data_IF_027595963810
#
_entry.id   IF_027595963810
#
_cell.length_a   1.000
_cell.length_b   1.000
_cell.length_c   1.000
_cell.angle_alpha   90.00
_cell.angle_beta   90.00
_cell.angle_gamma   90.00
#
_symmetry.space_group_name_H-M   'P 1'
#
loop_
_entity.id
_entity.type
_entity.pdbx_description
1 polymer ?
#
# COMPACT_ATOMS: atom_id res chain seq x y z
N UNK A 1 8.62 17.79 33.94
CA UNK A 1 10.04 16.96 33.71
C UNK A 1 9.86 16.82 32.17
N UNK A 2 10.84 16.81 31.44
CA UNK A 2 10.84 16.08 29.89
C UNK A 2 11.15 15.21 29.72
N UNK A 3 10.35 13.97 29.32
CA UNK A 3 11.01 12.48 29.09
C UNK A 3 10.68 11.94 28.12
N UNK A 4 11.93 11.49 27.32
CA UNK A 4 11.54 10.60 26.43
C UNK A 4 11.73 9.05 26.26
N UNK A 5 10.54 8.35 25.34
CA UNK A 5 10.11 7.28 25.50
C UNK A 5 10.61 6.49 24.29
N UNK A 6 10.80 5.16 24.07
CA UNK A 6 11.24 3.95 23.19
C UNK A 6 10.51 2.84 23.86
N UNK A 7 9.54 2.18 23.16
CA UNK A 7 8.77 1.16 23.03
C UNK A 7 9.27 0.06 22.25
N UNK A 8 9.52 -1.21 23.05
CA UNK A 8 9.64 -2.33 22.25
C UNK A 8 9.02 -3.28 22.15
N UNK A 9 7.96 -4.03 20.98
CA UNK A 9 7.15 -4.33 20.96
C UNK A 9 7.13 -6.14 20.19
N UNK A 10 5.70 -7.23 20.68
CA UNK A 10 5.86 -8.71 19.71
C UNK A 10 5.55 -7.50 18.46
N UNK A 11 5.33 -8.57 17.33
CA UNK A 11 4.26 -8.58 16.25
C UNK A 11 4.37 -9.74 15.44
N UNK A 12 2.99 -9.88 14.63
CA UNK A 12 2.52 -10.90 14.07
C UNK A 12 3.06 -10.63 12.73
N UNK A 13 3.11 -11.87 11.70
CA UNK A 13 2.92 -11.75 10.47
C UNK A 13 1.24 -11.85 10.02
N UNK A 14 1.18 -10.72 9.41
CA UNK A 14 0.12 -10.42 8.64
C UNK A 14 -0.50 -11.47 7.04
N UNK A 15 -1.07 -11.65 6.37
CA UNK A 15 -1.76 -12.34 5.11
C UNK A 15 -0.77 -12.03 3.88
N UNK A 16 0.03 -10.47 4.26
CA UNK A 16 0.75 -10.19 2.96
C UNK A 16 2.38 -10.63 3.13
N UNK A 17 2.35 -11.16 4.23
CA UNK A 17 3.91 -11.36 4.74
C UNK A 17 4.73 -9.81 5.45
N UNK A 18 3.56 -9.30 5.87
CA UNK A 18 3.93 -8.06 6.53
C UNK A 18 4.14 -8.46 7.42
N UNK A 19 4.95 -7.13 8.98
CA UNK A 19 4.56 -7.32 10.46
C UNK A 19 3.21 -6.40 10.70
N UNK A 20 2.56 -6.84 11.74
CA UNK A 20 1.69 -6.42 12.55
C UNK A 20 2.13 -5.94 14.03
N UNK A 21 2.25 -5.28 14.12
CA UNK A 21 2.78 -4.56 15.64
C UNK A 21 2.04 -4.14 16.11
N UNK A 22 0.49 -4.09 16.15
CA UNK A 22 -0.24 -3.55 16.36
C UNK A 22 -0.57 -3.76 17.76
N UNK A 23 -0.95 -2.65 18.63
CA UNK A 23 -1.63 -3.18 20.38
C UNK A 23 -2.65 -3.61 20.05
N UNK A 24 -3.64 -3.90 19.35
CA UNK A 24 -4.78 -4.12 19.06
C UNK A 24 -4.60 -5.74 18.59
N UNK A 25 -3.76 -5.89 18.14
CA UNK A 25 -3.39 -7.69 18.37
C UNK A 25 -3.58 -8.63 19.45
N UNK A 26 -4.42 -9.46 19.59
CA UNK A 26 -4.44 -10.28 21.03
C UNK A 26 -3.43 -10.94 21.29
N UNK A 27 -2.14 -10.98 20.24
CA UNK A 27 -0.67 -12.23 20.58
C UNK A 27 0.21 -11.04 20.93
N UNK A 28 -0.39 -9.72 20.54
CA UNK A 28 0.95 -8.72 20.54
C UNK A 28 1.36 -8.33 22.32
N UNK A 29 2.50 -8.16 22.29
CA UNK A 29 3.06 -7.88 23.90
C UNK A 29 3.73 -6.38 23.73
N UNK A 30 3.73 -5.71 24.73
CA UNK A 30 4.62 -4.44 25.12
C UNK A 30 5.76 -5.48 25.79
N UNK A 31 6.75 -5.48 25.13
CA UNK A 31 8.06 -6.06 25.50
C UNK A 31 8.84 -5.51 26.86
N UNK A 32 9.25 -4.54 26.00
CA UNK A 32 10.07 -3.19 26.97
C UNK A 32 9.72 -1.73 27.06
N UNK A 33 10.03 -0.97 27.81
CA UNK A 33 10.07 0.72 28.15
C UNK A 33 11.37 1.11 28.01
N UNK A 34 11.99 2.12 27.12
CA UNK A 34 13.10 2.44 27.98
C UNK A 34 12.56 3.91 28.01
N UNK A 35 13.20 4.85 28.91
CA UNK A 35 12.96 6.41 29.20
C UNK A 35 14.68 6.45 29.76
N UNK A 36 14.67 8.49 28.86
CA UNK A 36 15.55 9.52 29.13
C UNK A 36 14.72 10.23 29.86
N UNK A 37 14.86 10.64 31.35
CA UNK A 37 14.30 11.51 31.96
C UNK A 37 16.10 12.54 32.44
N UNK A 38 14.96 13.28 33.79
CA UNK A 38 16.09 13.87 34.64
C UNK A 38 16.29 12.93 35.96
N UNK A 39 15.94 11.43 35.68
CA UNK A 39 15.94 10.36 36.79
C UNK A 39 17.51 9.83 35.87
N UNK A 40 17.79 10.23 34.79
CA UNK A 40 18.39 9.40 33.54
C UNK A 40 18.02 8.15 32.78
N UNK A 41 19.18 7.33 31.94
CA UNK A 41 18.83 6.25 31.18
C UNK A 41 18.18 5.35 32.03
N UNK A 42 17.03 4.85 32.13
CA UNK A 42 16.27 3.85 32.50
C UNK A 42 15.16 2.83 31.38
N UNK A 43 15.21 1.71 31.77
CA UNK A 43 14.78 0.40 30.57
C UNK A 43 14.05 -0.22 32.11
N UNK A 44 13.08 -0.81 31.45
CA UNK A 44 11.89 -1.79 32.01
C UNK A 44 11.56 -2.66 31.18
N UNK A 45 11.83 -4.06 30.99
CA UNK A 45 11.04 -5.23 30.36
C UNK A 45 10.11 -5.73 31.50
N UNK A 46 8.70 -5.72 30.43
CA UNK A 46 7.09 -5.50 30.69
C UNK A 46 7.07 -7.27 30.23
N UNK A 47 7.51 -7.39 29.12
CA UNK A 47 7.34 -9.08 28.09
C UNK A 47 8.53 -9.60 28.14
N UNK A 48 9.21 -9.88 28.26
CA UNK A 48 10.23 -10.79 28.05
C UNK A 48 10.53 -12.31 28.63
N UNK A 49 11.19 -12.82 26.84
CA UNK A 49 11.35 -14.97 27.92
C UNK A 49 12.36 -14.71 29.08
N UNK A 50 13.75 -14.10 28.92
CA UNK A 50 14.27 -14.28 29.97
C UNK A 50 14.64 -13.15 31.03
N UNK A 51 13.90 -11.95 30.96
CA UNK A 51 13.98 -10.67 31.57
C UNK A 51 12.49 -10.10 32.11
N UNK A 52 11.94 -10.17 33.14
CA UNK A 52 10.74 -9.21 33.56
C UNK A 52 11.27 -8.32 34.78
N UNK A 53 11.31 -7.19 35.09
CA UNK A 53 11.22 -6.53 35.66
C UNK A 53 9.98 -5.88 37.01
N UNK A 54 10.93 -6.10 38.17
CA UNK A 54 9.71 -6.23 39.48
C UNK A 54 9.19 -4.59 39.50
N UNK A 55 7.98 -4.67 39.76
CA UNK A 55 7.38 -2.83 39.78
C UNK A 55 7.45 -2.37 38.56
N UNK A 56 7.59 -2.69 37.40
CA UNK A 56 8.28 -1.75 36.73
C UNK A 56 6.85 -1.04 36.16
N UNK A 57 5.85 -1.50 36.49
CA UNK A 57 4.38 -0.78 36.06
C UNK A 57 4.64 0.40 36.62
N UNK A 58 4.21 0.25 37.91
CA UNK A 58 4.15 1.52 38.97
C UNK A 58 5.48 2.53 38.85
N UNK A 59 6.72 2.00 38.76
CA UNK A 59 8.14 2.94 38.56
C UNK A 59 7.60 3.74 37.23
N UNK A 60 7.09 3.47 36.39
CA UNK A 60 7.41 3.54 34.87
C UNK A 60 5.77 4.81 34.93
N UNK A 61 4.48 4.08 35.26
CA UNK A 61 3.60 4.93 36.07
C UNK A 61 4.06 6.64 36.48
N UNK A 62 4.90 6.11 38.04
CA UNK A 62 5.36 7.36 38.41
C UNK A 62 6.66 8.49 37.69
N UNK A 63 7.14 7.59 36.68
CA UNK A 63 7.86 8.64 36.09
C UNK A 63 6.98 9.69 34.96
N UNK A 64 5.97 8.90 34.27
CA UNK A 64 5.01 9.52 33.56
C UNK A 64 3.77 10.70 34.24
N UNK A 65 3.60 10.54 35.45
CA UNK A 65 2.93 11.10 36.28
C UNK A 65 4.03 12.38 36.57
N UNK A 66 4.99 12.45 36.80
CA UNK A 66 6.02 13.81 36.82
C UNK A 66 6.55 14.53 35.21
N UNK A 67 5.82 13.85 34.46
CA UNK A 67 6.80 13.85 32.97
C UNK A 67 5.17 15.11 32.24
N UNK A 68 5.95 16.21 32.14
CA UNK A 68 5.05 17.36 31.91
C UNK A 68 5.35 17.76 30.09
N UNK A 69 6.32 16.56 29.59
CA UNK A 69 6.41 16.78 28.03
C UNK A 69 7.14 15.35 27.76
N UNK A 70 6.04 14.52 26.98
CA UNK A 70 6.55 13.38 26.42
C UNK A 70 7.09 13.65 25.06
N UNK A 71 8.19 12.72 25.01
CA UNK A 71 9.11 13.03 23.66
C UNK A 71 9.73 11.79 22.82
N UNK A 72 8.86 11.44 21.75
CA UNK A 72 9.37 10.02 21.05
C UNK A 72 9.72 10.52 20.32
N UNK A 73 10.11 9.39 19.02
CA UNK A 73 9.89 9.64 17.16
C UNK A 73 9.18 8.69 16.86
N UNK A 74 8.49 8.89 16.18
CA UNK A 74 7.21 8.58 15.93
C UNK A 74 6.51 7.97 16.89
N UNK A 75 6.46 8.95 17.51
CA UNK A 75 5.74 8.81 19.17
C UNK A 75 4.36 8.27 19.20
N UNK A 76 3.13 8.42 18.60
CA UNK A 76 2.19 7.76 18.07
C UNK A 76 1.86 6.38 18.13
N UNK A 77 3.02 5.60 18.07
CA UNK A 77 3.06 4.23 18.55
C UNK A 77 3.10 3.72 19.81
N UNK A 78 4.36 4.71 19.90
CA UNK A 78 4.82 4.59 21.57
C UNK A 78 3.66 4.70 22.94
N UNK A 79 3.11 6.19 22.62
CA UNK A 79 1.96 6.15 23.07
C UNK A 79 0.62 5.75 23.27
N UNK A 80 0.34 4.70 21.99
CA UNK A 80 -0.58 3.90 21.44
C UNK A 80 -0.37 2.29 22.84
N UNK A 81 0.38 2.08 22.26
CA UNK A 81 1.21 1.21 23.36
C UNK A 81 1.06 1.30 25.10
N UNK A 82 1.14 2.31 25.15
CA UNK A 82 1.46 2.55 26.79
C UNK A 82 0.12 2.43 27.15
N UNK A 83 -1.20 3.99 26.32
CA UNK A 83 -1.79 3.66 26.58
C UNK A 83 -2.94 2.23 26.80
N UNK A 84 -3.03 1.37 25.91
CA UNK A 84 -3.34 -0.10 26.11
C UNK A 84 -3.04 -0.79 26.85
N UNK A 85 -1.51 -0.74 27.45
CA UNK A 85 -0.99 -1.64 28.16
C UNK A 85 -1.46 -1.19 29.73
N UNK A 86 -2.32 -0.35 29.78
CA UNK A 86 -2.78 0.60 30.91
C UNK A 86 -2.16 1.66 31.79
N UNK A 87 -1.34 2.10 30.92
CA UNK A 87 -1.08 3.42 31.54
C UNK A 87 -1.70 4.35 31.52
N UNK A 88 -1.17 5.55 31.95
CA UNK A 88 -2.47 6.89 32.02
C UNK A 88 -1.05 8.29 31.59
N UNK A 89 -1.80 8.77 30.48
CA UNK A 89 -0.61 10.34 30.38
C UNK A 89 -1.63 10.83 29.83
N UNK A 90 -1.78 12.19 30.37
CA UNK A 90 -2.53 13.44 29.91
C UNK A 90 -1.62 14.69 29.78
N UNK A 91 -0.51 14.72 29.69
CA UNK A 91 0.33 15.32 29.29
C UNK A 91 0.78 16.33 28.20
N UNK A 92 1.46 17.23 27.82
CA UNK A 92 2.07 17.48 26.52
C UNK A 92 2.80 16.36 25.68
N UNK A 93 2.91 16.26 24.51
CA UNK A 93 3.59 15.72 23.66
C UNK A 93 4.69 16.23 22.67
N UNK A 94 5.82 15.81 22.59
CA UNK A 94 6.44 15.96 20.99
C UNK A 94 7.10 15.36 20.52
N UNK A 95 6.90 14.95 18.88
CA UNK A 95 6.98 13.67 17.95
C UNK A 95 8.67 14.51 17.14
N UNK A 96 9.17 13.34 17.93
CA UNK A 96 10.50 14.04 16.86
C UNK A 96 10.39 13.98 15.32
N UNK A 97 10.10 12.63 15.27
CA UNK A 97 9.36 12.69 13.74
C UNK A 97 8.71 14.05 12.81
N UNK A 98 7.67 14.17 13.55
CA UNK A 98 6.88 15.48 13.50
C UNK A 98 7.65 16.77 13.12
N UNK A 99 8.64 17.00 14.24
CA UNK A 99 9.60 18.18 14.19
C UNK A 99 10.52 18.21 12.98
N UNK A 100 10.83 17.03 12.49
CA UNK A 100 11.61 17.17 11.39
C UNK A 100 11.51 17.33 10.35
N UNK A 101 10.05 16.70 10.05
CA UNK A 101 8.59 17.18 9.01
C UNK A 101 8.81 18.66 8.93
N UNK A 102 8.90 19.24 9.62
CA UNK A 102 8.26 20.22 9.29
C UNK A 102 9.55 21.61 9.22
N UNK A 103 10.50 21.07 9.95
CA UNK A 103 11.55 21.65 9.64
C UNK A 103 12.34 21.48 8.07
N UNK A 104 11.85 20.42 7.55
CA UNK A 104 12.23 20.11 6.46
C UNK A 104 11.37 20.76 5.18
N UNK A 105 10.30 21.75 5.53
CA UNK A 105 9.71 22.83 4.91
C UNK A 105 9.22 22.43 3.72
N UNK A 106 8.54 20.99 3.64
CA UNK A 106 8.01 20.56 2.28
C UNK A 106 8.74 19.66 1.36
N UNK A 107 10.72 19.64 1.75
CA UNK A 107 11.18 19.07 1.00
C UNK A 107 11.22 17.43 1.33
N UNK A 108 10.96 17.09 0.88
CA UNK A 108 10.79 15.23 1.34
C UNK A 108 12.31 14.62 1.23
N UNK A 109 12.49 14.40 2.72
CA UNK A 109 13.53 13.56 2.95
C UNK A 109 13.20 12.38 3.93
N UNK A 110 14.02 11.62 4.31
CA UNK A 110 13.61 10.07 4.88
C UNK A 110 13.46 10.68 6.70
N UNK A 111 12.31 9.94 7.37
CA UNK A 111 12.19 10.61 8.74
C UNK A 111 12.06 9.28 9.30
N UNK A 112 13.23 8.28 9.23
CA UNK A 112 13.64 7.51 10.36
C UNK A 112 14.76 8.25 10.99
N UNK A 113 14.58 7.91 12.28
CA UNK A 113 15.37 7.95 13.61
C UNK A 113 16.94 7.86 12.85
N UNK A 114 17.34 7.22 12.42
CA UNK A 114 18.60 6.77 11.73
C UNK A 114 19.08 7.93 11.27
N UNK A 115 17.87 8.22 9.66
CA UNK A 115 18.82 9.12 8.82
C UNK A 115 18.27 10.67 9.25
N UNK A 116 17.65 10.70 10.15
CA UNK A 116 17.15 12.24 10.96
C UNK A 116 18.56 12.61 11.65
N UNK A 117 19.30 11.70 12.38
CA UNK A 117 20.41 11.25 12.90
C UNK A 117 21.67 11.94 12.93
N UNK A 118 21.74 10.84 11.64
CA UNK A 118 22.50 10.58 10.60
C UNK A 118 22.99 12.42 9.75
N UNK A 119 21.80 12.68 9.36
CA UNK A 119 22.09 14.92 9.01
C UNK A 119 22.08 15.34 9.75
N UNK A 120 22.38 15.03 11.07
CA UNK A 120 22.33 16.17 12.21
C UNK A 120 23.69 15.56 12.72
N UNK A 121 24.52 14.72 12.69
CA UNK A 121 25.82 14.15 13.15
C UNK A 121 25.38 13.72 14.69
N UNK A 122 24.65 13.34 15.08
CA UNK A 122 24.16 13.61 16.56
C UNK A 122 24.44 11.43 16.96
N UNK A 123 24.53 11.11 15.99
CA UNK A 123 24.18 9.27 16.50
C UNK A 123 23.77 8.67 15.63
N UNK A 124 24.29 7.42 16.31
CA UNK A 124 23.32 6.23 15.38
C UNK A 124 23.02 5.08 15.80
N UNK A 125 21.82 4.74 14.81
CA UNK A 125 20.99 3.61 15.35
C UNK A 125 22.22 2.23 15.60
N UNK A 126 21.75 1.03 16.76
CA UNK A 126 22.38 0.40 16.74
C UNK A 126 21.62 -0.81 15.85
N UNK A 127 22.28 -1.07 14.62
CA UNK A 127 21.93 -2.48 13.59
C UNK A 127 21.89 -3.74 14.10
N UNK A 128 22.50 -3.76 15.55
CA UNK A 128 22.51 -5.42 15.44
C UNK A 128 21.31 -6.06 16.15
N UNK A 129 20.11 -5.52 16.38
CA UNK A 129 18.82 -5.87 16.17
C UNK A 129 18.31 -6.42 14.80
N UNK A 130 18.63 -5.95 13.57
CA UNK A 130 18.25 -5.58 12.48
C UNK A 130 18.02 -7.19 12.12
N UNK A 131 19.36 -8.16 11.99
CA UNK A 131 19.40 -9.44 11.92
C UNK A 131 18.48 -10.41 12.22
N UNK A 132 18.09 -10.59 13.83
CA UNK A 132 16.69 -11.07 14.34
C UNK A 132 16.02 -11.16 13.68
N UNK A 133 15.68 -9.53 13.25
CA UNK A 133 14.06 -9.26 13.17
C UNK A 133 14.16 -9.56 11.30
N UNK A 134 14.73 -9.28 10.52
CA UNK A 134 15.07 -10.23 9.41
C UNK A 134 15.05 -11.06 9.59
N UNK A 135 15.47 -12.26 10.11
CA UNK A 135 14.86 -13.84 10.39
C UNK A 135 13.50 -13.66 10.93
N UNK A 136 12.61 -12.80 11.79
CA UNK A 136 11.38 -12.99 11.79
C UNK A 136 11.22 -13.23 13.75
N UNK A 137 12.47 -13.10 14.12
CA UNK A 137 12.49 -13.31 15.56
C UNK A 137 11.74 -12.05 16.44
N UNK A 138 10.79 -11.77 16.91
CA UNK A 138 10.27 -11.05 17.90
C UNK A 138 11.10 -10.46 19.19
N UNK A 139 11.09 -9.48 19.69
CA UNK A 139 11.82 -8.64 20.82
C UNK A 139 11.88 -9.44 21.73
N UNK A 140 10.70 -10.32 22.22
CA UNK A 140 10.86 -10.96 23.85
C UNK A 140 11.44 -12.19 23.65
N UNK A 141 12.02 -12.57 22.42
CA UNK A 141 13.00 -13.65 21.94
C UNK A 141 14.59 -13.26 21.83
N UNK A 142 15.17 -12.12 21.53
CA UNK A 142 16.04 -11.51 21.30
C UNK A 142 16.83 -11.79 22.74
N UNK A 143 18.22 -11.78 23.04
CA UNK A 143 19.27 -11.76 23.83
C UNK A 143 18.68 -10.74 24.65
N UNK A 144 18.13 -10.37 26.00
CA UNK A 144 17.97 -8.95 27.05
C UNK A 144 18.59 -8.53 26.75
N UNK A 145 20.06 -8.96 26.88
CA UNK A 145 21.45 -7.64 27.14
C UNK A 145 21.07 -6.67 25.43
N UNK A 146 20.84 -7.11 24.82
CA UNK A 146 21.19 -6.81 23.40
C UNK A 146 19.69 -5.92 23.44
N UNK A 147 18.75 -6.18 23.33
CA UNK A 147 17.13 -5.18 23.45
C UNK A 147 17.61 -4.14 24.77
N UNK A 148 18.55 -4.36 25.61
CA UNK A 148 18.20 -3.24 26.50
C UNK A 148 19.05 -1.75 26.05
N UNK A 149 20.69 -2.76 25.88
CA UNK A 149 21.25 -1.96 24.67
C UNK A 149 20.71 -0.70 23.64
N UNK A 150 19.90 -1.64 23.03
CA UNK A 150 19.64 -1.04 21.58
C UNK A 150 18.16 -0.09 21.78
N UNK A 151 17.32 -0.25 22.88
CA UNK A 151 16.49 0.56 23.37
C UNK A 151 16.89 1.76 24.33
N UNK A 152 18.47 1.74 25.24
CA UNK A 152 18.96 2.60 25.93
C UNK A 152 19.51 3.69 25.14
N UNK A 153 19.76 3.12 23.85
CA UNK A 153 21.07 4.01 22.41
C UNK A 153 19.36 4.19 21.71
N UNK A 154 18.68 4.34 21.85
CA UNK A 154 17.27 4.36 21.24
C UNK A 154 16.58 6.06 21.24
N UNK A 155 16.44 6.13 23.19
CA UNK A 155 16.05 7.15 23.71
C UNK A 155 17.24 7.81 23.34
N UNK A 156 18.22 7.77 23.89
CA UNK A 156 19.37 8.85 24.01
C UNK A 156 19.50 9.47 22.54
N UNK A 157 19.67 8.67 22.02
CA UNK A 157 19.45 9.50 20.18
C UNK A 157 18.64 10.34 19.92
N UNK A 158 17.23 10.03 20.26
CA UNK A 158 15.97 10.50 20.49
C UNK A 158 15.88 11.99 20.95
N UNK A 159 16.53 11.45 22.43
CA UNK A 159 16.86 12.88 23.13
C UNK A 159 17.71 14.25 22.50
N UNK A 160 18.86 13.73 22.17
CA UNK A 160 19.85 14.97 21.07
C UNK A 160 19.39 14.79 19.92
N UNK A 161 18.18 14.38 19.25
CA UNK A 161 17.22 14.76 18.23
C UNK A 161 16.45 15.45 18.60
N UNK A 162 16.22 15.73 19.56
CA UNK A 162 14.95 16.84 19.94
C UNK A 162 15.63 18.19 20.37
N UNK A 163 16.64 17.35 21.34
CA UNK A 163 17.53 18.97 21.66
C UNK A 163 17.91 19.90 20.55
N UNK A 164 18.60 18.87 19.45
CA UNK A 164 19.22 19.56 18.13
C UNK A 164 17.75 20.17 17.24
N UNK A 165 16.36 19.96 17.12
CA UNK A 165 15.61 20.37 16.53
C UNK A 165 15.00 21.37 17.66
N UNK A 166 15.34 21.76 18.89
CA UNK A 166 14.91 23.16 19.52
C UNK A 166 15.93 24.09 20.04
N UNK A 167 17.10 23.75 19.34
CA UNK A 167 17.99 24.97 18.73
C UNK A 167 17.52 25.37 17.21
N UNK A 168 17.39 24.44 16.52
CA UNK A 168 16.62 25.04 14.92
C UNK A 168 15.64 25.79 15.16
N UNK A 169 14.42 25.58 16.18
CA UNK A 169 13.22 26.30 16.24
C UNK A 169 13.95 27.88 17.10
N UNK A 170 14.63 27.87 17.79
CA UNK A 170 14.80 29.10 18.22
C UNK A 170 15.40 29.87 16.93
N UNK A 171 15.96 29.35 16.00
CA UNK A 171 16.58 30.27 14.90
C UNK A 171 15.82 31.30 14.07
N UNK A 172 15.73 32.66 13.62
CA UNK A 172 14.64 33.76 13.51
C UNK A 172 13.56 32.93 12.04
N UNK A 173 14.46 31.97 11.30
CA UNK A 173 13.64 31.80 9.96
C UNK A 173 12.76 30.40 10.20
N UNK A 174 13.08 29.83 11.38
CA UNK A 174 12.24 28.68 11.99
C UNK A 174 10.92 28.73 12.97
N UNK A 175 11.01 30.27 14.07
CA UNK A 175 10.37 29.99 15.39
C UNK A 175 9.25 30.22 15.11
N UNK A 176 8.47 30.67 14.01
CA UNK A 176 7.15 30.48 14.14
C UNK A 176 6.95 29.31 13.86
N UNK A 177 7.73 27.82 13.25
CA UNK A 177 7.21 26.62 13.15
C UNK A 177 7.09 25.82 14.34
N UNK A 178 7.31 26.49 15.56
CA UNK A 178 7.40 25.97 16.98
C UNK A 178 5.87 25.19 17.15
N UNK A 179 4.97 26.48 16.62
CA UNK A 179 3.67 26.67 16.90
C UNK A 179 3.01 25.40 16.25
N UNK A 180 3.41 25.33 14.64
CA UNK A 180 2.81 24.10 14.01
C UNK A 180 3.54 22.70 14.68
N UNK A 181 4.70 22.65 14.94
CA UNK A 181 4.84 21.48 15.74
C UNK A 181 4.37 21.12 17.00
N UNK A 182 3.68 21.72 17.84
CA UNK A 182 3.02 21.74 19.14
C UNK A 182 1.51 21.60 18.95
N UNK A 183 1.17 22.20 17.39
CA UNK A 183 -0.12 21.71 17.24
C UNK A 183 -0.39 20.62 16.67
N UNK A 184 0.66 19.89 15.53
CA UNK A 184 0.60 18.45 15.08
C UNK A 184 1.20 17.15 16.58
N UNK A 185 1.57 17.95 17.31
CA UNK A 185 1.46 17.03 18.41
C UNK A 185 0.42 16.86 19.93
N UNK A 186 -0.22 17.99 19.57
CA UNK A 186 -1.51 17.70 20.47
C UNK A 186 -2.80 17.17 19.13
N UNK A 187 -2.23 16.93 17.84
CA UNK A 187 -3.57 16.61 16.85
C UNK A 187 -3.07 15.23 17.15
N UNK A 188 -1.57 14.49 17.37
CA UNK A 188 -1.51 13.04 17.47
C UNK A 188 -2.10 12.26 18.81
N UNK A 189 -2.01 13.20 19.66
CA UNK A 189 -2.76 12.72 21.06
C UNK A 189 -4.55 12.72 20.52
N UNK A 190 -4.95 13.33 19.62
CA UNK A 190 -6.45 12.97 19.01
C UNK A 190 -6.29 11.75 18.19
N UNK A 191 -5.30 11.58 17.21
CA UNK A 191 -5.16 10.62 16.27
C UNK A 191 -5.40 9.30 17.16
N UNK A 192 -4.74 9.13 18.06
CA UNK A 192 -4.10 7.99 19.10
C UNK A 192 -5.39 7.56 19.61
N UNK A 193 -6.33 8.76 19.91
CA UNK A 193 -7.45 8.65 20.84
C UNK A 193 -9.18 7.58 19.48
N UNK A 194 -8.71 8.26 18.55
CA UNK A 194 -9.31 7.94 16.84
C UNK A 194 -9.06 6.42 17.20
N UNK A 195 -7.71 6.44 17.19
CA UNK A 195 -7.03 4.92 16.33
C UNK A 195 -7.48 3.72 17.65
N UNK A 196 -7.50 4.07 18.60
CA UNK A 196 -8.30 3.17 19.97
C UNK A 196 -9.57 3.28 19.82
N UNK A 197 -10.46 4.27 19.77
CA UNK A 197 -11.57 4.06 19.70
C UNK A 197 -12.25 2.74 18.60
N UNK A 198 -11.42 3.32 17.45
CA UNK A 198 -11.89 2.33 15.92
C UNK A 198 -13.08 2.78 15.26
N UNK A 199 -13.23 1.72 14.33
CA UNK A 199 -14.56 2.16 13.64
C UNK A 199 -15.58 0.61 13.75
N UNK A 200 -16.72 0.64 14.17
CA UNK A 200 -17.62 -0.81 14.06
C UNK A 200 -17.95 -1.03 12.84
N UNK A 201 -17.62 -2.16 12.56
CA UNK A 201 -18.07 -2.92 11.22
C UNK A 201 -19.00 -3.76 11.14
N UNK A 202 -20.04 -3.64 10.40
CA UNK A 202 -21.36 -4.55 10.60
C UNK A 202 -21.25 -5.78 9.39
N UNK A 203 -20.10 -6.58 10.16
CA UNK A 203 -19.85 -7.65 9.15
C UNK A 203 -20.90 -9.01 8.28
N UNK A 204 -21.92 -8.63 8.85
CA UNK A 204 -23.42 -9.32 7.93
C UNK A 204 -23.28 -8.36 6.40
N UNK A 205 -23.32 -6.97 6.79
CA UNK A 205 -23.26 -6.16 5.71
C UNK A 205 -22.44 -6.06 4.56
N UNK A 206 -21.42 -6.56 5.33
CA UNK A 206 -19.71 -6.55 4.57
C UNK A 206 -19.96 -7.91 4.13
N UNK A 207 -20.39 -8.78 4.56
CA UNK A 207 -20.72 -10.55 3.86
C UNK A 207 -21.54 -9.92 2.41
N UNK A 208 -22.58 -9.82 2.51
CA UNK A 208 -23.42 -9.41 1.79
C UNK A 208 -23.19 -8.10 0.76
N UNK A 209 -22.62 -7.65 0.79
CA UNK A 209 -21.74 -6.55 -0.18
C UNK A 209 -20.62 -7.73 -1.05
N UNK A 210 -20.07 -8.52 -0.58
CA UNK A 210 -18.70 -9.41 -0.80
C UNK A 210 -19.01 -10.15 -1.68
N UNK A 211 -20.45 -10.62 -1.55
CA UNK A 211 -21.36 -11.69 -2.03
C UNK A 211 -22.00 -11.02 -3.59
N UNK A 212 -22.77 -10.20 -3.52
CA UNK A 212 -23.27 -9.48 -4.56
C UNK A 212 -22.46 -9.26 -5.60
N UNK A 213 -21.15 -8.49 -5.11
CA UNK A 213 -19.83 -7.91 -6.51
C UNK A 213 -19.14 -9.17 -6.68
N UNK A 214 -18.79 -10.16 -6.05
CA UNK A 214 -18.14 -10.87 -6.47
C UNK A 214 -19.23 -12.06 -7.47
N UNK A 215 -20.52 -12.29 -7.32
CA UNK A 215 -21.26 -12.95 -8.11
C UNK A 215 -21.30 -11.77 -9.41
N UNK A 216 -21.56 -10.65 -9.74
CA UNK A 216 -21.99 -9.70 -10.42
C UNK A 216 -20.14 -9.67 -11.71
N UNK A 217 -19.03 -9.99 -10.42
CA UNK A 217 -17.84 -10.12 -11.13
C UNK A 217 -17.51 -11.11 -11.88
N UNK A 218 -17.81 -12.50 -11.56
CA UNK A 218 -18.01 -13.82 -12.07
C UNK A 218 -19.03 -13.58 -13.40
N UNK A 219 -20.33 -13.15 -13.52
CA UNK A 219 -20.81 -12.65 -14.66
C UNK A 219 -20.38 -11.88 -15.67
N UNK A 220 -19.93 -10.86 -15.31
CA UNK A 220 -19.24 -10.10 -16.15
C UNK A 220 -17.95 -10.48 -17.01
N UNK A 221 -17.48 -11.65 -15.88
CA UNK A 221 -15.49 -12.64 -16.28
C UNK A 221 -16.68 -13.49 -17.41
N UNK A 222 -17.60 -13.90 -17.49
CA UNK A 222 -18.05 -14.92 -18.15
C UNK A 222 -18.43 -13.94 -19.18
N UNK A 223 -19.16 -12.95 -19.51
CA UNK A 223 -19.56 -12.15 -20.61
C UNK A 223 -18.59 -11.73 -21.30
N UNK A 224 -16.99 -11.17 -20.56
CA UNK A 224 -16.21 -10.62 -21.39
C UNK A 224 -15.75 -12.17 -22.38
N UNK A 225 -15.29 -13.27 -21.35
CA UNK A 225 -14.19 -14.20 -21.80
C UNK A 225 -15.17 -14.51 -23.16
N UNK A 226 -16.74 -14.51 -23.65
CA UNK A 226 -17.29 -15.22 -24.39
C UNK A 226 -16.95 -14.28 -25.19
N UNK A 227 -16.53 -13.28 -25.59
CA UNK A 227 -16.25 -11.93 -26.35
C UNK A 227 -14.89 -12.29 -26.80
N UNK A 228 -14.25 -11.63 -25.78
CA UNK A 228 -12.91 -12.30 -25.90
C UNK A 228 -12.54 -13.33 -26.96
N UNK A 229 -12.82 -14.50 -26.35
CA UNK A 229 -13.22 -15.66 -27.60
C UNK A 229 -13.72 -15.50 -28.75
N UNK A 230 -14.41 -15.25 -29.27
CA UNK A 230 -14.52 -14.51 -30.37
C UNK A 230 -14.22 -13.80 -31.19
N UNK A 231 -13.49 -13.02 -30.49
CA UNK A 231 -12.69 -11.73 -31.11
C UNK A 231 -11.21 -12.06 -31.71
N UNK A 232 -10.76 -13.14 -30.43
CA UNK A 232 -9.14 -13.44 -30.33
C UNK A 232 -8.64 -14.58 -30.95
N UNK A 233 -10.09 -16.00 -30.69
CA UNK A 233 -9.75 -16.99 -30.51
C UNK A 233 -9.18 -17.43 -29.56
N UNK A 234 -8.77 -18.49 -29.79
CA UNK A 234 -8.02 -19.82 -28.36
C UNK A 234 -6.82 -18.56 -27.11
N UNK A 235 -6.30 -17.55 -28.30
CA UNK A 235 -5.24 -16.82 -27.43
C UNK A 235 -5.81 -16.05 -26.16
N UNK A 236 -5.45 -17.00 -24.74
CA UNK A 236 -6.06 -16.15 -23.75
C UNK A 236 -5.91 -14.86 -23.43
N UNK A 237 -6.42 -13.64 -22.96
CA UNK A 237 -6.25 -12.44 -22.61
C UNK A 237 -6.52 -12.47 -21.48
N UNK A 238 -5.23 -11.28 -20.55
CA UNK A 238 -5.15 -11.02 -19.15
C UNK A 238 -5.96 -9.48 -19.25
N UNK A 239 -7.22 -10.37 -18.96
CA UNK A 239 -7.99 -8.18 -18.76
C UNK A 239 -7.21 -7.02 -17.91
N UNK A 240 -6.35 -7.88 -16.94
CA UNK A 240 -5.28 -6.44 -16.08
C UNK A 240 -4.13 -6.26 -16.97
N UNK A 241 -3.98 -6.65 -18.05
CA UNK A 241 -2.65 -6.66 -18.57
C UNK A 241 -2.95 -5.40 -19.74
N UNK A 242 -2.51 -3.83 -19.63
CA UNK A 242 -3.17 -2.70 -20.52
C UNK A 242 -2.65 -2.97 -22.03
N UNK A 243 -1.54 -4.08 -21.82
CA UNK A 243 -1.16 -4.28 -23.55
C UNK A 243 -2.20 -5.13 -24.26
N UNK A 244 -2.31 -6.31 -23.40
CA UNK A 244 -3.11 -7.40 -24.27
C UNK A 244 -5.00 -6.60 -24.33
N UNK A 245 -4.95 -5.49 -23.15
CA UNK A 245 -6.33 -5.27 -23.63
C UNK A 245 -6.22 -3.95 -24.85
N UNK A 246 -5.04 -3.62 -25.38
CA UNK A 246 -4.87 -3.02 -26.30
C UNK A 246 -4.69 -3.67 -27.53
N UNK A 247 -4.79 -4.91 -27.47
CA UNK A 247 -4.52 -5.69 -28.60
C UNK A 247 -5.70 -6.45 -28.97
N UNK A 248 -6.53 -6.57 -28.12
CA UNK A 248 -7.96 -6.52 -28.25
C UNK A 248 -9.15 -5.46 -28.97
N UNK A 249 -8.59 -4.40 -28.85
CA UNK A 249 -9.28 -3.16 -28.83
C UNK A 249 -9.15 -2.56 -30.00
N UNK A 250 -7.60 -2.69 -30.66
CA UNK A 250 -6.85 -2.02 -31.86
C UNK A 250 -6.23 -2.97 -32.61
N UNK A 251 -6.67 -4.29 -32.39
CA UNK A 251 -6.11 -5.28 -33.22
C UNK A 251 -4.52 -5.08 -34.04
N UNK A 252 -3.55 -4.19 -33.30
CA UNK A 252 -2.16 -3.91 -33.31
C UNK A 252 -1.64 -4.20 -32.12
N UNK A 253 0.14 -4.59 -32.41
CA UNK A 253 0.79 -4.17 -31.01
C UNK A 253 1.99 -3.08 -32.10
N UNK A 254 2.85 -2.84 -31.07
CA UNK A 254 4.37 -2.18 -31.30
C UNK A 254 4.83 -3.53 -31.87
N UNK A 255 6.09 -3.33 -32.87
CA UNK A 255 6.82 -3.78 -33.80
C UNK A 255 8.03 -3.89 -32.49
N UNK A 256 8.42 -2.67 -31.66
CA UNK A 256 9.58 -2.81 -31.09
C UNK A 256 9.01 -1.78 -29.85
N UNK A 257 9.11 -1.76 -28.79
CA UNK A 257 8.17 -1.02 -27.17
C UNK A 257 9.34 -0.16 -27.46
N UNK A 258 10.07 -0.08 -27.18
CA UNK A 258 11.65 0.65 -27.29
C UNK A 258 11.25 2.25 -28.32
N UNK A 259 11.21 1.70 -29.68
CA UNK A 259 11.67 2.38 -30.67
C UNK A 259 10.12 3.04 -31.01
N UNK A 260 9.05 2.31 -30.63
CA UNK A 260 7.66 3.16 -30.27
C UNK A 260 7.61 4.04 -29.41
N UNK A 261 7.85 4.13 -28.35
CA UNK A 261 7.66 5.04 -26.75
C UNK A 261 9.10 6.30 -27.45
N UNK A 262 9.62 5.88 -28.08
CA UNK A 262 11.00 6.72 -28.68
C UNK A 262 10.34 7.74 -29.77
N UNK A 263 9.40 7.51 -30.96
CA UNK A 263 8.51 8.17 -31.85
C UNK A 263 7.84 8.66 -31.44
N UNK A 264 6.90 8.44 -29.90
CA UNK A 264 5.50 8.61 -30.14
C UNK A 264 6.24 9.97 -28.69
N UNK A 265 7.50 9.73 -28.34
CA UNK A 265 8.03 10.75 -26.79
C UNK A 265 7.41 10.19 -26.18
N UNK A 266 7.08 8.74 -25.42
CA UNK A 266 6.43 8.64 -24.40
C UNK A 266 7.06 8.53 -23.13
N UNK A 267 6.54 8.89 -21.97
CA UNK A 267 7.42 8.57 -20.38
C UNK A 267 7.73 9.83 -19.93
N UNK A 268 8.51 9.97 -19.18
CA UNK A 268 9.25 11.06 -17.85
C UNK A 268 10.22 11.55 -18.04
N UNK A 269 10.47 12.72 -18.28
CA UNK A 269 11.91 13.55 -18.29
C UNK A 269 12.46 13.57 -16.82
N UNK A 270 13.76 12.80 -17.28
CA UNK A 270 14.22 12.30 -15.29
C UNK A 270 14.87 13.69 -14.93
N UNK A 271 15.02 14.51 -15.46
CA UNK A 271 15.35 16.16 -14.90
C UNK A 271 14.50 16.90 -14.57
N UNK A 272 12.50 16.68 -14.76
CA UNK A 272 11.95 17.50 -14.44
C UNK A 272 10.77 16.72 -13.90
N UNK A 273 11.16 15.68 -13.98
CA UNK A 273 9.83 14.32 -13.43
C UNK A 273 8.79 15.01 -14.19
N UNK A 274 8.40 15.42 -15.37
CA UNK A 274 7.07 15.82 -15.84
C UNK A 274 7.11 15.18 -17.36
N UNK A 275 5.60 14.39 -17.59
CA UNK A 275 5.55 13.68 -18.65
C UNK A 275 6.35 14.56 -20.03
N UNK A 276 6.56 14.18 -20.36
CA UNK A 276 7.43 14.26 -22.15
C UNK A 276 6.50 14.75 -22.69
N UNK A 277 6.57 15.88 -24.03
CA UNK A 277 5.46 16.49 -24.53
C UNK A 277 5.31 15.86 -25.66
N UNK A 278 4.35 15.17 -26.43
CA UNK A 278 4.25 14.63 -27.46
C UNK A 278 4.37 15.07 -28.62
N UNK A 279 4.91 14.53 -29.82
CA UNK A 279 4.96 15.05 -31.33
C UNK A 279 3.72 16.08 -31.40
N UNK A 280 3.73 17.06 -32.56
CA UNK A 280 2.58 17.46 -33.15
C UNK A 280 2.90 17.23 -34.36
N UNK A 281 1.90 16.24 -34.46
CA UNK A 281 1.57 15.42 -36.04
C UNK A 281 0.22 15.40 -36.45
N UNK A 282 -0.27 15.72 -38.06
CA UNK A 282 -1.29 15.57 -38.65
C UNK A 282 -1.48 13.70 -38.43
N UNK A 283 -2.88 14.13 -38.82
CA UNK A 283 -3.52 12.42 -38.51
C UNK A 283 -2.83 11.42 -39.81
N UNK A 284 -2.42 12.24 -40.85
CA UNK A 284 -1.81 11.38 -41.57
C UNK A 284 -0.30 11.15 -41.30
N UNK A 285 0.26 11.44 -40.85
CA UNK A 285 1.61 11.16 -40.46
C UNK A 285 1.47 10.39 -38.95
N UNK A 286 0.53 10.85 -38.66
CA UNK A 286 0.13 9.69 -37.52
C UNK A 286 -0.25 8.43 -37.38
N UNK A 287 -0.97 8.24 -38.73
CA UNK A 287 -1.68 6.56 -39.00
C UNK A 287 -0.25 6.16 -39.66
N UNK A 288 0.58 7.13 -40.77
CA UNK A 288 1.48 6.18 -41.19
C UNK A 288 2.58 5.76 -40.50
N UNK A 289 2.66 6.43 -39.52
CA UNK A 289 3.62 6.29 -37.87
C UNK A 289 3.28 4.92 -37.33
N UNK A 290 2.05 4.78 -37.23
CA UNK A 290 1.44 3.72 -36.55
C UNK A 290 1.53 2.74 -37.19
N UNK A 291 1.16 2.09 -38.91
CA UNK A 291 1.07 1.90 -39.84
C UNK A 291 2.44 0.90 -39.93
N UNK A 292 3.67 1.85 -39.77
CA UNK A 292 5.11 1.44 -40.00
C UNK A 292 6.04 0.78 -38.95
N UNK A 293 5.15 1.14 -37.51
CA UNK A 293 6.04 1.40 -36.20
C UNK A 293 5.27 0.06 -35.66
N UNK A 294 4.00 -0.86 -35.74
CA UNK A 294 2.98 -2.21 -35.21
C UNK A 294 2.55 -2.92 -36.58
N UNK A 295 2.44 -4.06 -35.63
CA UNK A 295 1.98 -5.15 -36.24
C UNK A 295 0.72 -5.78 -36.11
N UNK A 296 -0.25 -6.55 -37.22
CA UNK A 296 -1.59 -6.80 -36.62
C UNK A 296 -1.48 -8.13 -35.98
N UNK A 297 -2.73 -8.01 -35.03
CA UNK A 297 -2.76 -9.29 -34.27
C UNK A 297 -3.04 -9.95 -35.20
N UNK A 298 -3.34 -11.29 -34.53
CA UNK A 298 -4.76 -12.32 -35.61
C UNK A 298 -4.78 -13.32 -34.77
N UNK A 299 -5.94 -14.35 -34.74
CA UNK A 299 -6.44 -15.10 -34.10
C UNK A 299 -5.43 -16.25 -34.27
N UNK A 300 -5.91 -16.93 -33.09
CA UNK A 300 -4.79 -18.22 -32.88
C UNK A 300 -6.11 -19.66 -32.53
N UNK A 301 -5.29 -20.55 -33.27
CA UNK A 301 -6.29 -22.13 -33.04
C UNK A 301 -5.26 -22.90 -31.85
N UNK A 302 -5.59 -22.91 -30.71
CA UNK A 302 -4.78 -23.99 -30.00
C UNK A 302 -5.27 -25.49 -30.49
N UNK A 303 -3.78 -26.12 -30.46
CA UNK A 303 -3.92 -27.84 -30.48
C UNK A 303 -3.48 -28.05 -28.89
N UNK A 304 -3.46 -29.29 -28.80
CA UNK A 304 -2.78 -29.65 -27.43
C UNK A 304 -1.50 -30.65 -27.69
N UNK A 305 -0.87 -29.82 -26.69
CA UNK A 305 0.41 -30.33 -27.21
C UNK A 305 1.10 -31.94 -27.10
N UNK A 306 1.31 -32.35 -27.61
CA UNK A 306 1.64 -33.62 -27.86
C UNK A 306 2.86 -34.68 -27.03
N UNK A 307 3.95 -33.08 -26.90
CA UNK A 307 4.83 -33.54 -26.23
C UNK A 307 4.55 -33.83 -24.62
N UNK A 308 3.84 -33.22 -23.99
CA UNK A 308 3.53 -33.45 -22.23
C UNK A 308 2.02 -33.73 -22.52
N UNK A 309 1.09 -34.40 -23.70
CA UNK A 309 -0.09 -34.86 -23.34
C UNK A 309 -0.91 -33.61 -22.83
N UNK A 310 -1.12 -32.33 -23.01
CA UNK A 310 -1.69 -31.34 -22.58
C UNK A 310 -1.29 -30.92 -20.77
N UNK A 311 -0.48 -31.19 -20.17
CA UNK A 311 -0.18 -31.20 -19.22
C UNK A 311 0.73 -29.95 -18.84
N UNK A 312 1.23 -29.07 -19.93
CA UNK A 312 2.52 -28.48 -19.47
C UNK A 312 3.72 -28.54 -19.39
N UNK A 313 3.85 -29.70 -18.24
CA UNK A 313 4.85 -30.41 -17.95
C UNK A 313 5.56 -31.69 -17.80
N UNK A 314 6.42 -31.78 -18.24
CA UNK A 314 7.32 -33.44 -17.99
C UNK A 314 7.62 -33.62 -17.19
N UNK A 315 8.25 -35.05 -16.56
CA UNK A 315 9.05 -35.86 -15.87
C UNK A 315 10.20 -36.03 -16.71
N UNK A 316 11.08 -35.48 -16.50
CA UNK A 316 12.67 -35.95 -16.68
C UNK A 316 13.01 -37.45 -16.75
N UNK A 317 13.65 -38.11 -17.08
CA UNK A 317 14.11 -39.41 -16.86
C UNK A 317 15.89 -39.67 -16.64
N UNK A 318 15.62 -39.87 -15.45
CA UNK A 318 17.97 -40.17 -15.26
C UNK A 318 17.88 -41.08 -16.26
N UNK A 319 19.37 -41.38 -16.11
CA UNK A 319 20.34 -42.56 -17.00
C UNK A 319 19.79 -43.63 -16.77
N UNK A 320 19.36 -43.85 -15.69
CA UNK A 320 19.02 -45.43 -15.15
C UNK A 320 17.84 -45.85 -15.18
N UNK A 321 16.94 -44.70 -16.04
CA UNK A 321 15.22 -45.31 -16.31
C UNK A 321 14.38 -44.88 -15.79
N UNK A 322 14.99 -43.84 -14.29
CA UNK A 322 13.91 -43.81 -13.54
C UNK A 322 13.79 -42.26 -13.73
N UNK A 323 12.47 -42.23 -12.92
CA UNK A 323 12.05 -40.59 -12.92
C UNK A 323 12.60 -39.87 -11.93
N UNK A 324 12.84 -38.47 -12.00
CA UNK A 324 13.05 -37.49 -11.55
C UNK A 324 11.94 -37.37 -10.63
N UNK A 325 12.16 -36.80 -9.26
CA UNK A 325 10.96 -36.67 -8.37
C UNK A 325 9.94 -35.46 -8.88
N UNK A 326 10.69 -34.11 -9.46
CA UNK A 326 10.02 -32.55 -9.88
C UNK A 326 10.02 -33.16 -11.38
N UNK A 327 8.84 -32.25 -11.92
CA UNK A 327 8.17 -31.82 -12.94
C UNK A 327 9.11 -30.55 -13.43
N UNK A 328 9.43 -30.59 -14.38
CA UNK A 328 9.91 -29.24 -15.47
C UNK A 328 9.17 -29.07 -16.59
N UNK A 329 8.72 -27.64 -16.95
CA UNK A 329 8.10 -27.04 -18.21
C UNK A 329 8.16 -27.83 -18.75
N UNK A 330 7.55 -28.12 -19.99
CA UNK A 330 7.34 -28.45 -21.34
C UNK A 330 8.08 -27.66 -22.52
N UNK A 331 9.56 -27.89 -22.85
CA UNK A 331 10.07 -26.99 -24.26
C UNK A 331 9.28 -26.29 -24.81
N UNK A 332 8.24 -27.33 -25.85
CA UNK A 332 7.36 -27.65 -26.82
C UNK A 332 5.99 -26.29 -26.83
N UNK A 333 5.96 -26.10 -25.72
CA UNK A 333 4.44 -25.31 -25.20
C UNK A 333 4.68 -24.45 -23.94
N UNK A 334 6.12 -24.28 -23.23
CA UNK A 334 6.08 -23.19 -22.65
C UNK A 334 5.79 -23.51 -21.38
N UNK A 335 5.18 -24.56 -20.84
CA UNK A 335 4.15 -25.14 -19.85
C UNK A 335 2.91 -24.77 -20.17
N UNK A 336 2.52 -24.09 -21.32
CA UNK A 336 0.93 -23.84 -20.97
C UNK A 336 0.15 -25.60 -21.43
N UNK A 337 0.54 -26.40 -22.16
CA UNK A 337 -0.47 -27.74 -22.42
C UNK A 337 -0.37 -27.57 -23.78
N UNK A 338 -0.69 -26.38 -24.44
CA UNK A 338 -1.35 -26.00 -25.85
C UNK A 338 -0.32 -25.22 -26.69
N UNK A 339 -0.29 -25.59 -28.14
CA UNK A 339 0.35 -25.20 -29.29
C UNK A 339 -0.44 -24.06 -29.73
N UNK A 340 -0.41 -22.63 -29.94
CA UNK A 340 -0.94 -21.37 -30.77
C UNK A 340 -0.89 -21.62 -32.05
N UNK A 341 -1.22 -21.76 -32.94
CA UNK A 341 -1.54 -21.23 -34.47
C UNK A 341 -1.94 -20.43 -35.17
N UNK A 342 -1.53 -19.38 -35.79
CA UNK A 342 -1.89 -17.95 -36.09
C UNK A 342 -2.56 -18.15 -37.00
N UNK A 343 -3.95 -18.02 -37.23
CA UNK A 343 -5.37 -18.01 -38.24
C UNK A 343 -4.84 -16.99 -39.25
N UNK A 344 -5.31 -16.85 -40.64
CA UNK A 344 -5.52 -15.54 -41.36
C UNK A 344 -6.40 -14.73 -40.87
N UNK A 345 -7.26 -14.85 -39.97
CA UNK A 345 -8.00 -14.01 -39.41
C UNK A 345 -7.43 -12.49 -38.16
N UNK A 346 -7.83 -11.24 -38.62
CA UNK A 346 -7.65 -10.39 -37.57
C UNK A 346 -8.37 -10.60 -36.47
N UNK A 347 -7.60 -10.45 -35.51
CA UNK A 347 -7.80 -10.65 -34.35
C UNK A 347 -8.16 -9.11 -33.21
N UNK A 348 -9.58 -9.12 -32.64
CA UNK A 348 -9.81 -7.69 -31.76
C UNK A 348 -11.23 -7.37 -32.39
N UNK A 349 -11.37 -5.35 -32.31
CA UNK A 349 -12.06 -5.35 -33.10
C UNK A 349 -11.29 -4.05 -34.06
N UNK A 350 -10.46 -3.83 -34.05
CA UNK A 350 -9.58 -3.27 -34.96
C UNK A 350 -9.79 -1.42 -34.45
N UNK A 351 -10.29 -1.32 -33.53
CA UNK A 351 -10.12 0.02 -33.51
C UNK A 351 -9.17 1.39 -33.93
N UNK A 352 -9.74 2.29 -34.36
CA UNK A 352 -8.77 3.10 -34.82
C UNK A 352 -7.93 4.40 -34.10
N UNK A 353 -6.66 4.33 -33.88
CA UNK A 353 -6.45 5.63 -32.75
C UNK A 353 -6.91 6.53 -33.98
N UNK A 354 -6.61 7.56 -32.85
CA UNK A 354 -7.40 8.53 -33.64
C UNK A 354 -6.32 10.04 -33.56
N UNK A 355 -5.12 10.02 -32.25
CA UNK A 355 -4.09 10.95 -31.85
C UNK A 355 -3.39 10.37 -31.28
N UNK A 356 -1.99 10.85 -31.05
CA UNK A 356 -0.75 10.62 -30.45
C UNK A 356 -1.39 10.39 -29.36
N UNK A 357 -2.22 11.48 -28.72
CA UNK A 357 -2.51 10.90 -27.23
C UNK A 357 -3.42 9.43 -26.59
N UNK A 358 -3.83 8.53 -27.89
CA UNK A 358 -4.33 7.58 -28.06
C UNK A 358 -2.98 6.32 -27.68
N UNK A 359 -1.74 7.06 -27.51
CA UNK A 359 -0.56 5.87 -27.93
C UNK A 359 0.33 5.66 -26.30
N UNK A 360 0.47 4.77 -25.99
CA UNK A 360 0.91 4.54 -24.39
C UNK A 360 2.45 3.36 -24.73
N UNK A 361 3.48 3.25 -23.36
CA UNK A 361 4.42 2.31 -24.07
C UNK A 361 4.78 1.26 -24.50
N UNK A 362 3.28 0.32 -23.88
CA UNK A 362 2.21 -0.99 -24.39
C UNK A 362 1.84 -1.22 -25.63
N UNK A 363 1.35 0.36 -26.53
CA UNK A 363 0.78 0.03 -27.88
C UNK A 363 -0.38 1.16 -27.86
N UNK A 364 -1.36 1.28 -26.89
CA UNK A 364 -2.52 1.93 -27.18
C UNK A 364 -2.75 2.05 -25.79
N UNK A 365 -3.68 3.21 -25.54
CA UNK A 365 -4.11 3.66 -23.87
C UNK A 365 -5.66 2.46 -23.72
N UNK A 366 -5.32 2.39 -22.76
CA UNK A 366 -6.74 1.59 -21.96
C UNK A 366 -7.19 2.02 -20.92
N UNK A 367 -6.66 3.17 -20.01
CA UNK A 367 -6.98 3.80 -19.16
C UNK A 367 -8.86 4.18 -19.11
N UNK A 368 -9.55 4.16 -17.95
CA UNK A 368 -10.79 4.41 -17.45
C UNK A 368 -11.00 5.32 -18.36
N UNK A 369 -10.66 6.62 -18.48
CA UNK A 369 -10.87 7.56 -18.89
C UNK A 369 -11.25 7.58 -20.54
N UNK A 370 -9.64 6.72 -21.05
CA UNK A 370 -9.97 6.35 -22.79
C UNK A 370 -10.96 5.43 -22.86
N UNK A 371 -11.32 3.97 -22.20
CA UNK A 371 -12.07 3.09 -22.11
C UNK A 371 -13.49 3.54 -22.01
N UNK A 372 -13.92 4.73 -20.94
CA UNK A 372 -15.32 5.24 -21.07
C UNK A 372 -15.59 6.08 -22.17
N UNK A 373 -14.57 6.88 -22.73
CA UNK A 373 -14.46 7.70 -24.14
C UNK A 373 -15.06 7.06 -25.36
N UNK A 374 -14.20 5.72 -25.37
CA UNK A 374 -14.66 4.99 -26.37
C UNK A 374 -15.76 4.48 -26.33
N UNK A 375 -16.16 3.93 -25.53
CA UNK A 375 -17.45 3.11 -24.99
C UNK A 375 -18.95 4.39 -25.34
N UNK A 376 -18.58 5.51 -24.87
CA UNK A 376 -19.60 6.57 -25.35
C UNK A 376 -19.67 6.75 -27.10
N UNK A 377 -18.75 6.74 -27.66
CA UNK A 377 -18.67 6.71 -29.39
C UNK A 377 -18.27 5.28 -29.90
N UNK A 378 -18.66 4.33 -29.70
CA UNK A 378 -18.95 2.80 -30.22
C UNK A 378 -20.28 2.11 -30.00
N UNK A 379 -20.72 1.54 -30.70
CA UNK A 379 -21.96 0.57 -30.90
C UNK A 379 -21.89 -0.77 -30.88
N UNK A 380 -22.76 -1.69 -30.41
CA UNK A 380 -22.68 -3.11 -30.77
C UNK A 380 -21.47 -4.13 -29.64
N UNK A 381 -21.16 -4.54 -30.16
CA UNK A 381 -20.59 -5.82 -29.17
C UNK A 381 -18.99 -5.04 -29.13
N UNK A 382 -18.69 -3.76 -29.67
CA UNK A 382 -17.31 -3.26 -28.76
C UNK A 382 -18.13 -2.10 -27.74
N UNK A 383 -19.59 -1.53 -27.74
CA UNK A 383 -19.70 -0.96 -26.43
C UNK A 383 -19.78 -1.99 -25.68
N UNK A 384 -20.91 -3.32 -25.76
CA UNK A 384 -21.15 -4.13 -24.31
C UNK A 384 -19.46 -4.56 -23.67
N UNK A 385 -18.45 -4.37 -24.43
CA UNK A 385 -17.46 -5.33 -23.75
C UNK A 385 -16.43 -4.04 -23.34
N UNK A 386 -16.71 -3.00 -24.02
CA UNK A 386 -16.00 -1.47 -23.01
C UNK A 386 -16.84 -1.53 -21.86
N UNK A 387 -18.19 -1.50 -21.83
CA UNK A 387 -18.72 -1.14 -20.47
C UNK A 387 -18.29 -2.29 -19.60
N UNK A 388 -18.37 -3.50 -20.17
CA UNK A 388 -18.05 -4.84 -19.48
C UNK A 388 -16.90 -4.81 -18.94
N UNK A 389 -15.64 -4.40 -19.45
CA UNK A 389 -14.63 -4.30 -18.67
C UNK A 389 -14.35 -2.83 -18.01
N UNK A 390 -15.01 -2.00 -18.46
CA UNK A 390 -14.84 -0.86 -17.05
C UNK A 390 -15.64 -1.23 -15.68
N UNK A 391 -16.90 -1.64 -16.30
CA UNK A 391 -17.16 -1.91 -15.00
C UNK A 391 -16.78 -3.36 -14.21
N UNK A 392 -15.86 -4.36 -14.80
CA UNK A 392 -15.35 -5.49 -14.55
C UNK A 392 -13.76 -4.92 -12.69
N UNK A 393 -13.38 -3.99 -14.02
CA UNK A 393 -12.21 -3.34 -13.14
C UNK A 393 -12.46 -1.87 -12.16
N UNK A 394 -13.62 -1.87 -12.03
CA UNK A 394 -14.23 -0.84 -10.81
C UNK A 394 -14.64 -2.14 -9.68
N UNK A 395 -15.06 -3.35 -10.06
CA UNK A 395 -15.60 -4.01 -9.43
C UNK A 395 -14.82 -4.71 -8.46
N UNK A 396 -13.67 -4.97 -9.39
CA UNK A 396 -12.25 -5.90 -9.34
C UNK A 396 -11.66 -4.91 -7.88
N UNK A 397 -11.22 -3.74 -7.82
CA UNK A 397 -10.75 -2.71 -7.29
C UNK A 397 -11.38 -2.73 -5.73
N UNK A 398 -12.70 -3.11 -6.13
CA UNK A 398 -13.91 -2.92 -4.82
C UNK A 398 -13.53 -3.50 -3.95
N UNK A 399 -13.52 -5.08 -4.75
CA UNK A 399 -13.51 -6.58 -3.79
C UNK A 399 -11.96 -6.53 -3.72
N UNK A 400 -10.89 -6.18 -4.38
CA UNK A 400 -9.41 -6.53 -4.05
C UNK A 400 -8.77 -5.66 -3.04
N UNK A 401 -9.50 -4.24 -2.93
CA UNK A 401 -8.59 -3.09 -2.23
C UNK A 401 -9.62 -2.30 -0.81
N UNK A 402 -11.19 -2.52 -1.07
CA UNK A 402 -11.38 -1.66 -0.19
C UNK A 402 -12.36 -2.94 0.76
N UNK A 403 -13.42 -3.72 -0.12
CA UNK A 403 -13.77 -4.74 0.62
C UNK A 403 -12.58 -5.60 1.39
N UNK A 404 -11.63 -6.34 0.78
CA UNK A 404 -10.51 -7.48 1.53
C UNK A 404 -9.55 -6.40 2.47
N UNK A 405 -9.62 -5.21 2.13
CA UNK A 405 -8.74 -4.59 3.21
C UNK A 405 -9.58 -4.30 4.30
N UNK A 406 -10.84 -3.93 4.03
CA UNK A 406 -11.89 -3.88 5.77
C UNK A 406 -11.74 -5.00 6.68
N UNK A 407 -12.42 -6.44 5.38
CA UNK A 407 -12.05 -7.90 6.20
C UNK A 407 -10.96 -8.41 7.13
N UNK A 408 -9.46 -7.51 6.11
CA UNK A 408 -8.61 -8.36 6.90
C UNK A 408 -7.98 -7.19 7.88
N UNK A 409 -8.74 -6.07 8.29
CA UNK A 409 -8.30 -5.48 9.21
C UNK A 409 -9.46 -5.51 10.39
N UNK A 410 -10.08 -5.90 10.25
CA UNK A 410 -11.39 -6.06 11.10
C UNK A 410 -11.38 -7.19 12.30
N UNK A 411 -11.20 -7.11 13.39
CA UNK A 411 -11.63 -8.25 14.38
C UNK A 411 -12.44 -9.02 14.19
N UNK A 412 -12.49 -10.08 14.85
CA UNK A 412 -14.61 -10.91 15.33
C UNK A 412 -15.08 -10.24 15.73
N UNK A 413 -14.73 -9.10 16.33
CA UNK A 413 -15.98 -8.35 17.36
C UNK A 413 -16.37 -7.00 16.49
N UNK A 414 -15.76 -7.20 14.84
CA UNK A 414 -16.14 -6.30 13.88
C UNK A 414 -15.50 -5.07 14.33
N UNK A 415 -14.64 -4.49 15.15
CA UNK A 415 -14.06 -3.03 15.40
C UNK A 415 -12.69 -3.25 14.43
N UNK A 416 -12.45 -2.08 13.88
CA UNK A 416 -12.00 -1.85 13.08
C UNK A 416 -10.51 -0.52 13.17
N UNK A 417 -9.26 -0.82 13.13
CA UNK A 417 -8.10 0.39 14.22
C UNK A 417 -7.35 0.84 13.06
N UNK A 418 -8.44 1.80 12.07
CA UNK A 418 -7.76 1.97 10.64
C UNK A 418 -6.32 3.13 11.40
N UNK A 419 -4.99 3.46 10.60
CA UNK A 419 -3.97 3.93 10.78
C UNK A 419 -3.98 5.19 10.55
N UNK A 420 -3.71 6.89 10.92
CA UNK A 420 -3.35 8.41 10.18
C UNK A 420 -2.40 8.38 10.36
N UNK A 421 -1.81 8.61 9.77
CA UNK A 421 -0.70 9.42 9.21
C UNK A 421 -0.60 10.91 8.71
N UNK A 422 0.28 11.71 9.79
CA UNK A 422 0.55 13.13 10.05
C UNK A 422 1.66 13.25 8.51
N UNK A 423 2.98 12.80 8.86
CA UNK A 423 4.08 13.33 7.80
C UNK A 423 4.42 12.33 6.54
N UNK A 424 3.27 11.94 5.61
CA UNK A 424 3.26 11.43 4.81
C UNK A 424 3.40 12.12 3.20
N UNK A 425 2.30 13.10 3.47
CA UNK A 425 2.01 14.35 2.21
C UNK A 425 2.65 15.48 2.10
N UNK A 426 3.41 16.28 1.13
CA UNK A 426 3.82 16.94 1.66
C UNK A 426 3.02 18.72 1.51
N UNK A 427 1.69 18.22 1.53
CA UNK A 427 0.58 19.57 1.88
C UNK A 427 0.45 19.78 3.36
N UNK A 428 0.76 18.58 4.17
CA UNK A 428 0.56 18.48 5.65
C UNK A 428 -1.23 17.64 5.62
N UNK A 429 -1.46 17.19 4.55
CA UNK A 429 -2.99 16.40 4.82
C UNK A 429 -2.87 15.03 5.38
N UNK A 430 -3.59 14.25 6.14
CA UNK A 430 -3.48 13.31 6.53
C UNK A 430 -3.80 12.11 5.54
N UNK A 431 -2.77 11.01 5.95
CA UNK A 431 -2.87 9.80 4.78
C UNK A 431 -3.38 8.91 6.06
N UNK A 432 -4.23 7.77 5.31
CA UNK A 432 -4.44 6.75 5.88
C UNK A 432 -4.39 5.00 5.50
N UNK A 433 -3.88 4.30 6.38
CA UNK A 433 -3.78 2.83 5.91
C UNK A 433 -4.47 1.92 6.56
N UNK A 434 -3.88 0.79 6.62
CA UNK A 434 -4.39 -0.33 7.11
C UNK A 434 -5.89 -0.40 7.74
N UNK A 435 -7.14 -0.17 6.72
CA UNK A 435 -7.08 0.31 5.83
C UNK A 435 -7.12 1.51 5.12
N UNK A 436 -7.04 1.89 4.40
CA UNK A 436 -7.13 3.31 3.60
C UNK A 436 -8.52 3.98 3.38
N UNK A 437 -9.28 4.74 4.49
CA UNK A 437 -10.56 5.17 5.06
C UNK A 437 -10.82 7.11 4.17
N UNK A 438 -9.49 7.18 3.77
CA UNK A 438 -9.83 8.58 3.37
C UNK A 438 -10.06 8.70 1.60
N UNK A 439 -9.75 7.12 0.89
CA UNK A 439 -9.97 6.82 -0.22
C UNK A 439 -11.14 5.80 -0.84
N UNK A 440 -11.90 5.73 0.39
CA UNK A 440 -13.61 5.20 -0.18
C UNK A 440 -14.26 5.57 -0.66
N UNK A 441 -14.92 4.85 -2.08
CA UNK A 441 -15.62 5.36 -3.02
C UNK A 441 -17.05 6.11 -2.38
N UNK A 442 -17.41 6.99 -3.40
CA UNK A 442 -18.55 7.99 -3.03
C UNK A 442 -19.70 7.37 -3.75
N UNK A 443 -21.22 7.84 -3.40
CA UNK A 443 -22.37 7.03 -3.81
C UNK A 443 -22.73 6.24 -3.74
N UNK A 444 -23.93 5.81 -4.85
CA UNK A 444 -24.80 4.26 -4.61
C UNK A 444 -24.33 3.35 -5.28
N UNK A 445 -22.75 3.54 -6.29
CA UNK A 445 -22.52 2.49 -7.30
C UNK A 445 -21.78 1.83 -6.15
N UNK A 446 -20.82 1.68 -5.01
CA UNK A 446 -20.29 0.84 -3.82
C UNK A 446 -20.28 1.39 -2.71
N UNK A 447 -21.64 0.55 -2.28
CA UNK A 447 -21.80 1.22 -0.85
C UNK A 447 -21.14 0.72 0.44
N UNK A 448 -19.69 0.65 0.21
CA UNK A 448 -18.67 0.24 0.93
C UNK A 448 -19.01 1.18 2.65
N UNK A 449 -19.14 2.21 2.31
CA UNK A 449 -20.11 3.09 3.81
C UNK A 449 -21.20 2.42 4.41
N UNK A 450 -21.99 1.74 4.24
CA UNK A 450 -23.04 1.56 4.35
C UNK A 450 -22.58 0.28 5.68
N UNK A 451 -21.32 -0.26 5.71
CA UNK A 451 -20.47 -0.86 6.60
C UNK A 451 -20.27 -0.89 8.02
N UNK A 452 -20.50 0.59 7.73
CA UNK A 452 -19.94 1.19 9.24
C UNK A 452 -21.30 1.64 9.29
N UNK A 453 -21.25 1.22 10.81
CA UNK A 453 -22.30 1.36 11.73
C UNK A 453 -21.90 1.86 13.40
N UNK A 454 -22.83 2.50 13.60
CA UNK A 454 -23.15 2.72 15.53
C UNK A 454 -22.63 1.27 16.41
N UNK A 455 -21.59 1.35 17.12
CA UNK A 455 -21.49 0.35 18.05
C UNK A 455 -22.06 -0.09 19.04
N UNK A 456 -22.78 1.42 19.18
CA UNK A 456 -23.64 1.70 20.51
C UNK A 456 -25.00 1.10 20.07
N UNK A 457 -26.15 0.71 20.72
CA UNK A 457 -27.34 0.22 20.63
C UNK A 457 -28.68 1.48 19.93
N UNK A 458 -29.06 1.58 19.43
CA UNK A 458 -30.04 2.53 18.89
C UNK A 458 -29.22 3.60 18.11
N UNK A 459 -27.79 3.63 18.47
CA UNK A 459 -26.73 4.74 17.94
C UNK A 459 -26.61 5.37 16.62
N UNK A 460 -26.21 6.35 16.43
CA UNK A 460 -26.00 6.98 14.83
C UNK A 460 -24.53 7.83 14.99
N UNK A 461 -24.47 7.76 13.24
CA UNK A 461 -23.21 8.16 12.99
C UNK A 461 -23.65 9.53 12.31
N UNK A 462 -22.85 10.17 12.87
CA UNK A 462 -22.90 11.68 12.42
C UNK A 462 -22.38 12.49 11.21
N UNK A 463 -21.92 12.70 10.20
CA UNK A 463 -21.24 13.07 9.37
C UNK A 463 -21.32 14.94 9.30
N UNK A 464 -20.23 15.32 9.62
CA UNK A 464 -20.31 16.67 9.85
C UNK A 464 -19.23 17.33 8.90
N UNK A 465 -19.39 18.16 7.70
CA UNK A 465 -18.57 18.91 7.11
C UNK A 465 -18.25 20.01 6.82
N UNK A 466 -17.16 20.86 6.57
CA UNK A 466 -17.31 22.59 6.40
C UNK A 466 -17.80 22.12 4.26
N UNK A 467 -18.39 23.02 3.86
CA UNK A 467 -18.54 23.75 2.68
C UNK A 467 -17.41 24.66 2.51
N UNK A 468 -16.90 24.34 1.63
CA UNK A 468 -15.93 25.39 0.91
C UNK A 468 -15.14 25.77 1.84
N UNK A 469 -14.24 25.17 2.67
CA UNK A 469 -12.76 25.87 3.36
C UNK A 469 -11.54 25.82 2.65
N UNK A 470 -11.44 25.34 1.34
CA UNK A 470 -10.61 25.62 0.59
C UNK A 470 -10.85 26.69 -0.20
#
# INVERSE_FOLDING_TARGET
MITVIDVETTYQKNKHNGFDPSPFHPDNKLVSVGLESGFGNEYYFTYHSEKVSEGCFETIQERLDQTTLLVGHNLKFDLMWMLEAGFKYSGKVYDTMLGEYILNKGIRKSLTLQMCCQRRKIGMKDDRIKYYMDEGITFDKIPADLVEEYGRNDVVITKRLFDSQMQDFKLPANKDLIKTAKMMGEFLVVLSDMERNGIYVDLNVLEKVNAEYTAEKAYLTQKISKIVYNKMGDTEINLSSPEQLSWLIYSKKPLDKANWAKIFNIGVDKATGKSKRRPQLSINQFRSLVKNNSEPVYKTSASKCLHCDGKGVIKRIKKDGSPYKNYTKCSECNGDGFIYHKMAKLAGFNQVPKSVYDVSESGFRTDKITLSKLASESEGELREFLDAIVRYNAIDTYLSTFIAGIKDHTDSHGMLHPKFMQAVTATGRLSSRDPNFQNQPRGKTFPIRQVVKSRFTNGKILEIDFSQLE
#
